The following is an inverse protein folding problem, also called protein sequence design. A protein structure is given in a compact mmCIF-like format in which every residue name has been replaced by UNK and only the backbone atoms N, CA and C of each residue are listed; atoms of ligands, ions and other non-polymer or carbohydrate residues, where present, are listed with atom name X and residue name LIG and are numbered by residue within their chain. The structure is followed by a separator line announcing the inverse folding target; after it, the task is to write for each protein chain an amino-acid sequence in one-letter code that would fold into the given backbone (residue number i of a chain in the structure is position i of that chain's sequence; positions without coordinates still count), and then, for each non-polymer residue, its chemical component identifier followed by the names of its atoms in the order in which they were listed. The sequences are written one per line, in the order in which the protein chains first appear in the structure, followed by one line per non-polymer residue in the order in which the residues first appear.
data_IF_819394039744
#
_entry.id   IF_819394039744
#
_cell.length_a   1.000
_cell.length_b   1.000
_cell.length_c   1.000
_cell.angle_alpha   90.00
_cell.angle_beta   90.00
_cell.angle_gamma   90.00
#
_symmetry.space_group_name_H-M   'P 1'
#
loop_
_entity.id
_entity.type
_entity.pdbx_description
1 polymer ?
#
# COMPACT_ATOMS: atom_id res chain seq x y z
N UNK A 1 -5.96 -33.04 -0.01
CA UNK A 1 -4.78 -32.56 -0.10
C UNK A 1 -4.50 -30.95 -0.21
N UNK A 2 -3.76 -30.67 1.35
CA UNK A 2 -4.04 -29.64 1.37
C UNK A 2 -2.43 -29.19 0.69
N UNK A 3 -2.22 -28.23 0.25
CA UNK A 3 -1.01 -27.15 0.06
C UNK A 3 -2.17 -26.51 0.70
N UNK A 4 -1.88 -25.65 1.40
CA UNK A 4 -1.90 -24.26 2.23
C UNK A 4 -0.68 -23.71 1.32
N UNK A 5 -0.59 -22.63 0.66
CA UNK A 5 0.58 -22.00 -0.24
C UNK A 5 1.69 -21.60 1.23
N UNK A 6 2.71 -21.09 0.91
CA UNK A 6 3.57 -20.63 1.86
C UNK A 6 2.70 -19.17 2.12
N UNK A 7 2.52 -18.42 3.06
CA UNK A 7 1.77 -17.04 2.30
C UNK A 7 2.40 -16.48 2.08
N UNK A 8 4.04 -16.21 2.48
CA UNK A 8 5.37 -15.92 1.94
C UNK A 8 5.88 -15.84 -0.09
N UNK A 9 4.65 -16.88 -0.10
CA UNK A 9 4.57 -17.21 -2.03
C UNK A 9 4.04 -16.16 -2.86
N UNK A 10 3.05 -15.21 -2.22
CA UNK A 10 2.69 -14.29 -3.04
C UNK A 10 2.74 -12.86 -2.51
N UNK A 11 2.76 -11.83 -3.13
CA UNK A 11 2.62 -10.62 -2.57
C UNK A 11 1.17 -10.29 -2.21
N UNK A 12 0.68 -10.12 -0.96
CA UNK A 12 -0.86 -9.60 -0.91
C UNK A 12 -0.76 -8.25 -0.68
N UNK A 13 -1.54 -7.15 -1.13
CA UNK A 13 -1.94 -5.76 -0.66
C UNK A 13 -3.48 -5.74 -0.61
N UNK A 14 -3.90 -5.92 0.95
CA UNK A 14 -4.97 -5.96 1.28
C UNK A 14 -6.01 -4.67 1.28
N UNK A 15 -7.47 -3.96 1.38
CA UNK A 15 -7.94 -3.52 0.89
C UNK A 15 -7.25 -1.96 1.21
N UNK A 16 -7.60 -0.62 0.77
CA UNK A 16 -7.39 0.66 1.19
C UNK A 16 -6.26 1.18 1.38
N UNK A 17 -5.12 0.07 1.41
CA UNK A 17 -3.90 0.42 1.18
C UNK A 17 -3.22 1.46 0.76
N UNK A 18 -2.60 2.13 1.13
CA UNK A 18 -2.01 3.54 0.65
C UNK A 18 -0.72 3.79 0.49
N UNK A 19 0.19 3.70 -0.67
CA UNK A 19 1.54 4.18 -0.78
C UNK A 19 1.93 5.23 -1.19
N UNK A 20 2.28 6.08 -0.40
CA UNK A 20 2.62 7.22 -1.58
C UNK A 20 3.82 7.69 -1.26
N UNK A 21 4.51 8.47 -1.57
CA UNK A 21 6.31 8.38 -2.36
C UNK A 21 6.93 7.83 -1.58
N UNK A 22 7.28 8.04 0.08
CA UNK A 22 7.89 8.01 0.54
C UNK A 22 7.11 6.81 2.11
N UNK A 23 5.78 6.18 2.03
CA UNK A 23 5.91 5.68 3.21
C UNK A 23 4.25 4.71 2.66
N UNK A 24 4.71 3.15 3.22
CA UNK A 24 3.43 2.68 2.72
C UNK A 24 2.81 2.16 4.62
N UNK A 25 1.33 2.74 3.92
CA UNK A 25 0.35 2.88 5.11
C UNK A 25 -1.02 1.59 5.21
N UNK A 26 -0.79 1.00 6.13
CA UNK A 26 -2.11 0.18 5.98
C UNK A 26 -2.81 0.38 7.80
N UNK A 27 -4.55 -0.26 7.76
CA UNK A 27 -4.63 -0.45 8.17
C UNK A 27 -4.15 -1.88 9.87
N UNK A 28 -3.83 -2.86 8.42
CA UNK A 28 -3.70 -4.42 9.08
C UNK A 28 -2.27 -4.03 9.58
N UNK A 29 -1.74 -5.85 9.62
CA UNK A 29 0.04 -6.08 9.88
C UNK A 29 0.48 -5.80 8.27
N UNK A 30 1.74 -5.82 8.43
CA UNK A 30 2.91 -6.01 7.43
C UNK A 30 3.60 -7.31 8.11
N UNK A 31 3.81 -8.00 6.67
CA UNK A 31 4.69 -9.52 6.40
C UNK A 31 5.57 -9.35 5.78
N UNK A 32 6.96 -8.55 5.91
CA UNK A 32 8.11 -8.32 5.15
C UNK A 32 8.76 -9.85 5.30
N UNK A 33 8.69 -10.74 3.68
CA UNK A 33 9.46 -11.97 3.92
C UNK A 33 11.28 -12.04 3.74
N UNK A 34 11.60 -13.03 4.67
CA UNK A 34 13.15 -12.78 4.17
C UNK A 34 13.68 -12.16 3.00
N UNK A 35 14.93 -11.85 3.22
CA UNK A 35 16.31 -11.40 1.44
C UNK A 35 15.54 -10.55 1.16
N UNK A 36 14.16 -9.69 1.50
CA UNK A 36 13.31 -8.79 1.01
C UNK A 36 14.26 -7.32 1.24
N UNK A 37 14.04 -6.22 0.41
CA UNK A 37 14.34 -5.03 0.51
C UNK A 37 13.07 -3.53 0.28
N UNK A 38 12.96 -2.88 1.06
CA UNK A 38 12.00 -2.47 1.26
C UNK A 38 12.68 -0.74 1.56
N UNK A 39 12.38 0.29 -0.02
CA UNK A 39 13.57 1.73 -0.19
C UNK A 39 12.54 2.58 0.74
N UNK A 40 10.96 2.30 1.30
CA UNK A 40 10.71 3.71 1.80
C UNK A 40 10.06 3.13 3.29
N UNK A 41 9.44 3.76 3.96
CA UNK A 41 8.83 3.72 5.33
C UNK A 41 7.97 2.69 5.14
N UNK A 42 7.49 2.54 6.78
CA UNK A 42 6.56 0.92 6.66
C UNK A 42 5.64 1.57 7.62
N UNK A 43 4.49 1.86 8.04
CA UNK A 43 3.07 2.19 8.99
C UNK A 43 2.19 1.13 8.93
N UNK A 44 1.69 0.15 9.73
CA UNK A 44 0.74 -0.30 10.27
C UNK A 44 0.42 -0.87 11.30
N UNK A 45 -0.25 -1.70 11.71
CA UNK A 45 -0.87 -2.66 13.27
C UNK A 45 0.45 -3.26 13.73
N UNK A 46 0.74 -3.96 13.25
CA UNK A 46 1.78 -4.65 13.44
C UNK A 46 2.97 -4.92 12.73
N UNK A 47 4.40 -4.74 12.70
CA UNK A 47 5.58 -4.95 11.58
C UNK A 47 6.24 -6.44 12.06
N UNK A 48 6.62 -7.15 11.21
CA UNK A 48 7.11 -8.67 11.31
C UNK A 48 7.82 -8.58 9.67
N UNK A 49 9.40 -8.34 10.27
CA UNK A 49 10.42 -8.75 9.32
C UNK A 49 11.05 -9.82 9.61
N UNK A 50 11.54 -11.04 8.16
CA UNK A 50 12.05 -11.69 8.15
C UNK A 50 13.57 -11.77 8.05
N UNK A 51 14.45 -12.72 7.60
CA UNK A 51 15.47 -12.87 7.85
C UNK A 51 16.35 -11.87 6.86
N UNK A 52 17.24 -11.39 6.72
CA UNK A 52 18.03 -10.11 5.95
C UNK A 52 17.07 -9.17 5.17
N UNK A 53 15.66 -8.83 6.31
CA UNK A 53 14.96 -8.09 5.43
C UNK A 53 15.97 -6.85 5.46
N UNK A 54 15.52 -5.08 4.80
CA UNK A 54 15.79 -3.95 4.95
C UNK A 54 14.78 -2.97 4.74
N UNK A 55 14.89 -1.79 5.56
CA UNK A 55 14.20 -0.55 5.35
C UNK A 55 14.79 0.75 5.05
N UNK A 56 14.18 1.41 3.93
CA UNK A 56 14.84 2.74 3.16
C UNK A 56 14.62 3.66 3.86
N UNK A 57 12.86 3.51 4.54
CA UNK A 57 12.72 4.61 5.98
C UNK A 57 12.44 4.62 6.93
N UNK A 58 11.62 4.93 7.71
CA UNK A 58 10.69 4.60 8.72
C UNK A 58 9.88 3.55 9.18
N UNK A 59 9.81 3.00 10.62
CA UNK A 59 8.76 1.78 10.89
C UNK A 59 8.10 2.65 11.76
N UNK A 60 6.68 2.38 11.41
CA UNK A 60 5.89 3.17 12.44
C UNK A 60 5.05 1.91 12.57
N UNK A 61 5.06 1.26 13.89
CA UNK A 61 4.10 -0.41 14.39
C UNK A 61 3.42 0.89 15.84
N UNK A 62 2.07 0.59 15.89
CA UNK A 62 0.66 1.26 16.49
C UNK A 62 0.88 0.10 17.48
N UNK A 63 0.98 -1.22 17.50
CA UNK A 63 1.04 -2.62 18.09
C UNK A 63 2.65 -2.77 17.98
N UNK A 64 2.69 -4.26 18.18
CA UNK A 64 3.94 -4.94 18.25
C UNK A 64 5.47 -4.50 16.88
N UNK A 65 6.23 -4.70 17.31
CA UNK A 65 7.26 -4.53 16.07
C UNK A 65 8.37 -5.89 16.15
N UNK A 66 8.63 -6.39 15.33
CA UNK A 66 9.78 -7.63 14.83
C UNK A 66 10.70 -8.13 14.10
N UNK A 67 11.97 -7.75 14.59
CA UNK A 67 12.67 -7.75 13.51
C UNK A 67 14.05 -8.93 13.68
N UNK A 68 14.09 -9.49 12.83
CA UNK A 68 15.24 -10.96 13.14
C UNK A 68 16.23 -11.33 11.85
N UNK A 69 17.54 -12.08 12.58
CA UNK A 69 18.79 -12.10 11.46
C UNK A 69 18.86 -11.27 10.43
N UNK A 70 19.47 -10.14 9.52
CA UNK A 70 19.82 -9.19 10.09
C UNK A 70 19.73 -8.00 9.37
N UNK A 71 19.06 -7.29 10.03
CA UNK A 71 18.21 -5.75 9.51
C UNK A 71 18.77 -4.77 9.75
N UNK A 72 18.51 -3.95 8.98
CA UNK A 72 18.90 -2.40 8.81
C UNK A 72 18.22 -1.89 8.41
N UNK A 73 17.55 -0.32 9.33
CA UNK A 73 16.57 0.44 9.15
C UNK A 73 17.65 2.37 9.17
N UNK A 74 16.87 2.61 7.98
CA UNK A 74 17.87 3.99 7.57
C UNK A 74 17.06 5.17 8.57
N UNK A 75 16.09 5.20 9.17
CA UNK A 75 15.73 6.16 9.88
C UNK A 75 15.10 5.95 11.40
N UNK A 76 13.56 6.25 11.97
CA UNK A 76 13.67 6.36 13.28
C UNK A 76 12.61 4.92 13.36
N UNK A 77 12.39 4.21 14.68
CA UNK A 77 11.87 3.08 14.77
C UNK A 77 10.88 3.54 15.66
N UNK A 78 9.45 3.48 15.36
CA UNK A 78 8.55 3.71 16.33
C UNK A 78 7.15 2.37 17.19
N UNK A 79 7.09 2.40 18.06
CA UNK A 79 6.44 0.67 18.65
C UNK A 79 5.41 1.76 19.56
N UNK A 80 4.32 1.41 19.31
CA UNK A 80 3.06 1.52 20.16
C UNK A 80 2.65 0.84 21.59
N UNK A 81 3.55 -0.75 21.40
CA UNK A 81 3.16 -1.85 22.13
C UNK A 81 4.53 -2.25 22.61
N UNK A 82 4.75 -3.45 22.18
CA UNK A 82 6.03 -4.57 22.80
C UNK A 82 6.72 -4.47 21.49
N UNK A 83 8.62 -4.21 21.36
CA UNK A 83 9.89 -4.19 20.39
C UNK A 83 10.36 -5.82 20.69
N UNK A 84 10.59 -6.44 19.72
CA UNK A 84 11.16 -7.69 19.57
C UNK A 84 12.40 -7.48 18.60
N UNK A 85 13.73 -6.66 19.28
CA UNK A 85 14.43 -6.55 17.67
C UNK A 85 16.35 -7.48 18.00
N UNK A 86 16.02 -8.33 17.23
CA UNK A 86 17.51 -9.02 16.92
C UNK A 86 17.59 -10.43 16.61
N UNK A 87 18.60 -10.83 15.62
CA UNK A 87 20.10 -10.16 15.58
C UNK A 87 19.60 -9.04 14.37
N UNK A 88 20.86 -8.37 13.70
CA UNK A 88 22.03 -7.63 14.63
C UNK A 88 21.96 -6.32 14.00
N UNK A 89 20.63 -5.76 14.73
CA UNK A 89 19.90 -4.68 14.05
C UNK A 89 20.76 -3.29 14.11
N UNK A 90 21.04 -2.66 12.89
CA UNK A 90 21.11 -1.14 12.52
C UNK A 90 19.99 -0.25 12.62
N UNK A 91 19.62 0.85 13.28
CA UNK A 91 19.05 1.61 13.51
C UNK A 91 19.49 3.58 13.14
N UNK A 92 19.11 3.87 11.93
CA UNK A 92 20.16 5.07 11.52
C UNK A 92 19.24 6.16 12.34
N UNK A 93 17.87 6.25 12.66
CA UNK A 93 17.36 7.07 13.63
C UNK A 93 17.25 6.83 15.14
N UNK A 94 16.09 7.63 15.43
CA UNK A 94 15.70 6.82 16.92
C UNK A 94 14.68 5.63 17.22
N UNK A 95 15.16 4.65 18.27
CA UNK A 95 14.50 3.84 18.53
C UNK A 95 13.21 3.96 19.70
N UNK A 96 12.24 4.41 19.77
CA UNK A 96 11.14 4.66 20.54
C UNK A 96 10.08 3.62 20.88
N UNK A 97 10.04 3.44 21.98
CA UNK A 97 9.03 1.93 22.69
C UNK A 97 7.99 2.47 23.65
N UNK A 98 6.67 2.30 23.53
CA UNK A 98 5.71 2.65 24.65
C UNK A 98 5.60 1.05 25.73
N UNK A 99 5.74 0.47 25.04
CA UNK A 99 5.75 -0.86 25.99
C UNK A 99 7.28 -1.65 26.14
N UNK A 100 7.08 -2.96 26.64
CA UNK A 100 8.64 -3.64 26.89
C UNK A 100 9.52 -3.99 25.50
N UNK A 101 10.59 -4.54 25.69
CA UNK A 101 12.05 -4.58 24.76
C UNK A 101 12.48 -5.74 25.02
N UNK A 102 12.81 -6.51 24.49
CA UNK A 102 13.26 -7.52 24.04
C UNK A 102 14.67 -7.50 22.95
N UNK A 103 16.01 -6.65 23.32
CA UNK A 103 16.52 -6.11 22.47
C UNK A 103 18.17 -7.70 22.47
N UNK A 104 18.15 -7.52 21.02
CA UNK A 104 19.32 -8.98 21.11
C UNK A 104 20.56 -8.12 21.07
N UNK A 105 21.59 -9.14 21.45
CA UNK A 105 23.08 -9.11 21.96
C UNK A 105 24.06 -8.45 20.74
N UNK A 106 23.88 -7.47 19.66
CA UNK A 106 24.48 -7.29 18.66
C UNK A 106 23.81 -6.36 18.20
N UNK A 107 23.41 -4.83 18.80
CA UNK A 107 22.38 -4.13 18.01
C UNK A 107 22.99 -2.45 17.70
N UNK A 108 22.81 -1.87 17.21
CA UNK A 108 23.88 -0.23 16.92
C UNK A 108 22.27 1.00 17.06
N UNK A 109 22.39 2.06 17.40
CA UNK A 109 21.32 2.71 16.73
C UNK A 109 22.41 4.48 17.31
N UNK A 110 22.16 5.36 15.94
CA UNK A 110 22.64 6.41 16.22
C UNK A 110 22.17 7.58 16.70
N UNK A 111 20.77 7.61 16.91
CA UNK A 111 20.50 8.94 17.08
C UNK A 111 19.73 9.19 18.71
N UNK A 112 19.51 7.48 19.00
CA UNK A 112 19.21 7.32 20.42
C UNK A 112 17.99 6.17 20.45
N UNK A 113 18.19 5.75 21.93
CA UNK A 113 16.79 4.75 22.57
C UNK A 113 16.59 5.35 23.52
N UNK A 114 14.73 5.01 23.69
CA UNK A 114 13.99 5.51 24.48
C UNK A 114 12.84 4.00 24.83
N UNK A 115 12.97 3.91 25.88
CA UNK A 115 11.48 2.80 26.43
C UNK A 115 10.86 3.06 27.63
N UNK A 116 10.35 3.37 27.72
CA UNK A 116 8.53 3.07 29.00
C UNK A 116 8.88 2.33 29.77
N UNK A 117 8.89 0.67 29.21
CA UNK A 117 8.60 -0.23 29.81
C UNK A 117 10.03 -0.98 30.19
N UNK A 118 10.32 -2.75 30.56
CA UNK A 118 11.27 -3.39 30.96
C UNK A 118 11.93 -3.92 29.30
N UNK A 119 13.40 -2.80 29.47
CA UNK A 119 14.71 -3.30 28.30
C UNK A 119 15.20 -4.71 29.11
N UNK A 120 15.06 -5.52 28.07
CA UNK A 120 15.68 -7.09 28.41
C UNK A 120 16.71 -7.33 27.46
N UNK A 121 18.37 -7.24 27.39
CA UNK A 121 18.92 -7.78 26.73
C UNK A 121 19.49 -8.96 26.72
N UNK A 122 18.65 -9.49 25.39
CA UNK A 122 18.81 -10.82 25.31
C UNK A 122 18.44 -10.98 23.67
N UNK A 123 19.46 -11.62 22.74
CA UNK A 123 18.64 -12.61 21.84
C UNK A 123 17.16 -13.04 21.88
N UNK A 124 16.05 -12.40 21.14
CA UNK A 124 14.70 -13.36 21.53
C UNK A 124 14.81 -14.72 20.76
N UNK A 125 14.38 -15.43 21.46
CA UNK A 125 13.70 -17.10 20.80
C UNK A 125 13.21 -17.05 19.57
N UNK A 126 13.64 -17.04 17.88
CA UNK A 126 13.00 -16.93 16.73
C UNK A 126 11.49 -17.79 17.26
N UNK A 127 10.19 -17.11 16.47
CA UNK A 127 8.77 -17.56 16.68
C UNK A 127 8.52 -18.75 16.75
N UNK A 128 9.38 -19.51 15.60
CA UNK A 128 8.99 -20.65 15.26
C UNK A 128 9.47 -21.78 16.04
N UNK A 129 10.74 -21.64 16.60
CA UNK A 129 11.18 -22.40 17.50
C UNK A 129 11.07 -22.13 19.07
N UNK A 130 10.27 -21.07 19.37
CA UNK A 130 9.16 -20.65 20.92
C UNK A 130 8.13 -21.75 20.53
N UNK A 131 7.34 -21.97 19.03
CA UNK A 131 6.27 -22.60 19.30
C UNK A 131 6.43 -23.89 18.93
N UNK A 132 7.39 -24.43 18.85
CA UNK A 132 7.92 -25.85 18.57
C UNK A 132 8.05 -26.01 20.16
N UNK A 133 8.93 -25.53 20.80
CA UNK A 133 9.07 -25.53 22.57
C UNK A 133 7.50 -25.89 23.10
N UNK A 134 6.71 -24.68 22.78
CA UNK A 134 6.06 -24.68 23.63
C UNK A 134 4.99 -25.50 23.57
N UNK A 135 4.78 -25.82 22.22
CA UNK A 135 3.81 -27.24 22.12
C UNK A 135 4.19 -28.32 22.08
N UNK A 136 5.45 -28.46 22.23
CA UNK A 136 5.94 -29.72 22.77
C UNK A 136 6.18 -30.05 23.92
N UNK A 137 6.09 -28.62 25.15
CA UNK A 137 5.81 -28.43 26.14
C UNK A 137 4.36 -29.07 26.93
N UNK A 138 3.11 -28.35 26.08
CA UNK A 138 2.10 -29.26 26.35
C UNK A 138 1.76 -30.77 25.84
N UNK A 139 1.95 -30.73 24.85
CA UNK A 139 2.06 -32.54 24.29
C UNK A 139 2.69 -33.36 25.43
N UNK A 140 4.26 -32.99 26.20
CA UNK A 140 4.93 -33.55 27.10
C UNK A 140 3.98 -33.88 28.31
N UNK A 141 3.34 -32.53 28.83
CA UNK A 141 2.61 -32.73 29.84
C UNK A 141 1.19 -33.39 30.04
N UNK A 142 0.97 -33.83 28.79
CA UNK A 142 -0.21 -34.29 28.09
C UNK A 142 -1.47 -33.60 27.57
N UNK A 143 -1.59 -32.40 27.91
CA UNK A 143 -2.72 -31.49 27.44
C UNK A 143 -2.48 -31.14 25.82
N UNK A 144 -3.06 -32.02 24.99
CA UNK A 144 -3.21 -32.09 23.76
C UNK A 144 -4.41 -31.49 23.17
N UNK A 145 -5.51 -30.80 23.69
CA UNK A 145 -6.95 -30.36 23.52
C UNK A 145 -5.85 -28.78 23.32
N UNK A 146 -5.06 -28.03 24.29
CA UNK A 146 -4.29 -27.17 24.42
C UNK A 146 -3.60 -26.36 23.32
N UNK A 147 -2.72 -28.11 23.08
CA UNK A 147 -1.90 -27.89 22.14
C UNK A 147 -2.57 -27.49 20.55
N UNK A 148 -3.82 -28.52 20.57
CA UNK A 148 -4.88 -28.13 19.59
C UNK A 148 -5.35 -26.66 19.56
N UNK A 149 -5.56 -26.31 20.54
CA UNK A 149 -6.30 -25.02 20.22
C UNK A 149 -5.61 -23.66 20.19
N UNK A 150 -4.61 -23.94 20.94
CA UNK A 150 -3.21 -22.75 20.90
C UNK A 150 -2.41 -22.63 18.99
N UNK A 151 -2.79 -24.06 18.40
CA UNK A 151 -2.66 -24.20 17.23
C UNK A 151 -3.57 -23.59 16.12
N UNK A 152 -4.54 -23.71 16.85
CA UNK A 152 -5.92 -23.33 16.11
C UNK A 152 -5.99 -21.75 16.16
N UNK A 153 -5.78 -21.43 17.13
CA UNK A 153 -5.74 -19.71 17.62
C UNK A 153 -4.42 -19.16 16.61
N UNK A 154 -3.97 -20.23 16.26
CA UNK A 154 -2.78 -19.75 15.27
C UNK A 154 -2.88 -19.80 13.82
N UNK A 155 -3.97 -20.52 13.55
CA UNK A 155 -4.47 -20.72 11.90
C UNK A 155 -5.37 -20.29 11.60
N UNK A 156 -6.28 -20.14 12.41
CA UNK A 156 -7.77 -18.91 12.74
C UNK A 156 -7.42 -17.67 11.90
N UNK A 157 -7.87 -17.51 10.70
CA UNK A 157 -7.84 -16.23 9.82
C UNK A 157 -8.89 -15.36 10.15
N UNK A 158 -9.26 -15.45 10.72
CA UNK A 158 -10.30 -14.63 12.21
C UNK A 158 -9.90 -13.47 12.47
N UNK A 159 -8.77 -12.76 11.63
CA UNK A 159 -8.70 -10.92 11.60
C UNK A 159 -9.40 -10.62 10.84
N UNK A 160 -9.93 -9.51 11.48
CA UNK A 160 -10.85 -8.85 10.56
C UNK A 160 -9.75 -8.05 8.96
N UNK A 161 -8.89 -8.06 9.24
CA UNK A 161 -8.09 -7.76 8.22
C UNK A 161 -6.82 -8.26 7.54
N UNK A 162 -7.10 -8.91 6.47
CA UNK A 162 -5.87 -9.53 5.62
C UNK A 162 -4.64 -8.52 6.03
N UNK A 163 -3.23 -9.07 5.77
CA UNK A 163 -2.02 -8.37 6.23
C UNK A 163 -1.65 -8.03 4.66
N UNK A 164 -0.65 -7.10 4.49
CA UNK A 164 0.30 -6.68 3.12
C UNK A 164 0.84 -7.74 3.57
N UNK A 165 1.52 -8.42 3.00
CA UNK A 165 2.83 -9.59 2.74
C UNK A 165 3.66 -9.15 1.21
N UNK A 166 4.81 -8.63 1.56
CA UNK A 166 5.51 -8.64 0.57
C UNK A 166 6.76 -9.70 1.04
N UNK A 167 7.01 -10.66 -0.04
CA UNK A 167 6.97 -12.26 -0.14
C UNK A 167 8.57 -12.15 0.15
N UNK A 168 9.09 -13.44 -0.05
CA UNK A 168 10.24 -13.48 -0.10
C UNK A 168 11.58 -13.14 -1.21
N UNK A 169 12.48 -11.84 -1.12
CA UNK A 169 13.43 -11.60 -1.60
C UNK A 169 12.83 -10.56 -3.01
N UNK A 170 11.44 -9.81 -2.47
CA UNK A 170 10.82 -8.74 -2.73
C UNK A 170 11.92 -7.56 -3.33
N UNK A 171 11.64 -6.74 -3.93
CA UNK A 171 12.37 -5.24 -3.87
C UNK A 171 11.52 -4.75 -4.00
N UNK A 172 11.12 -3.68 -3.35
CA UNK A 172 9.98 -2.83 -3.39
C UNK A 172 10.03 -1.16 -2.81
N UNK A 173 9.72 -0.07 -3.66
CA UNK A 173 9.90 1.04 -4.00
C UNK A 173 9.33 1.72 -4.40
N UNK A 174 8.73 3.06 -4.11
CA UNK A 174 8.06 4.36 -4.74
C UNK A 174 8.01 4.25 -6.41
N UNK A 175 9.28 3.75 -6.74
CA UNK A 175 9.68 3.62 -8.86
C UNK A 175 8.88 2.26 -8.70
N UNK A 176 9.03 1.20 -7.93
CA UNK A 176 8.81 -0.52 -8.58
C UNK A 176 8.66 -1.26 -7.86
N UNK A 177 7.79 -2.04 -7.82
CA UNK A 177 7.41 -3.06 -6.59
C UNK A 177 8.05 -4.58 -7.20
N UNK A 178 9.26 -5.42 -7.11
CA UNK A 178 9.28 -5.98 -7.76
C UNK A 178 9.39 -7.71 -6.84
N UNK A 179 8.70 -8.44 -7.34
CA UNK A 179 8.30 -9.87 -7.14
C UNK A 179 8.69 -10.68 -8.06
N UNK A 180 9.00 -12.18 -7.40
CA UNK A 180 9.08 -13.14 -8.56
C UNK A 180 7.86 -13.90 -8.43
N UNK A 181 7.15 -13.71 -7.72
CA UNK A 181 5.84 -14.67 -7.09
C UNK A 181 4.99 -13.89 -7.58
N UNK A 182 3.23 -14.78 -7.41
CA UNK A 182 2.21 -14.30 -8.06
C UNK A 182 1.94 -12.62 -7.32
N UNK A 183 1.46 -11.68 -7.76
CA UNK A 183 0.53 -10.40 -6.88
C UNK A 183 -0.89 -10.53 -7.21
N UNK A 184 -1.64 -9.92 -5.63
CA UNK A 184 -3.04 -9.67 -5.55
C UNK A 184 -2.88 -8.52 -4.89
N UNK A 185 -3.89 -7.72 -5.43
CA UNK A 185 -3.81 -6.39 -4.79
C UNK A 185 -5.60 -6.41 -5.06
N UNK A 186 -6.04 -6.11 -3.46
CA UNK A 186 -7.66 -6.03 -3.38
C UNK A 186 -8.12 -4.61 -3.56
N UNK A 187 -9.45 -4.26 -3.10
CA UNK A 187 -10.02 -2.92 -3.31
C UNK A 187 -9.68 -1.73 -2.89
N UNK A 188 -10.05 -0.48 -3.37
CA UNK A 188 -9.69 0.83 -3.32
C UNK A 188 -8.17 0.95 -2.92
N UNK A 189 -7.56 0.39 -3.22
CA UNK A 189 -5.98 0.67 -3.06
C UNK A 189 -5.49 1.80 -3.92
N UNK A 190 -4.22 2.53 -3.18
CA UNK A 190 -4.34 3.80 -3.72
C UNK A 190 -2.04 3.43 -3.79
N UNK A 191 -1.73 2.96 -4.67
CA UNK A 191 -0.41 2.45 -5.05
C UNK A 191 0.30 3.56 -6.07
N UNK A 192 1.64 3.66 -4.89
CA UNK A 192 2.07 4.66 -6.09
C UNK A 192 4.13 3.17 -6.65
N UNK A 193 3.90 3.51 -7.72
CA UNK A 193 5.00 2.81 -8.45
C UNK A 193 4.61 1.47 -9.26
N UNK A 194 5.97 0.96 -9.99
CA UNK A 194 5.82 0.04 -11.09
C UNK A 194 5.59 -0.96 -10.56
N UNK A 195 4.44 -2.01 -10.82
CA UNK A 195 4.28 -3.64 -9.90
C UNK A 195 4.54 -4.06 -11.28
N UNK A 196 5.29 -5.47 -10.34
CA UNK A 196 6.52 -6.64 -11.43
C UNK A 196 6.11 -7.67 -10.73
N UNK A 197 5.31 -8.53 -11.51
CA UNK A 197 5.24 -10.00 -10.47
C UNK A 197 5.29 -10.99 -11.73
N UNK A 198 4.70 -12.20 -10.82
CA UNK A 198 4.30 -13.57 -12.38
C UNK A 198 3.27 -13.45 -13.17
N UNK A 199 1.40 -13.59 -12.09
CA UNK A 199 0.64 -13.05 -12.74
C UNK A 199 0.84 -11.89 -11.52
N UNK A 200 -0.22 -10.74 -11.85
CA UNK A 200 -0.84 -9.83 -11.01
C UNK A 200 -2.75 -9.73 -11.13
N UNK A 201 -3.43 -9.85 -9.89
CA UNK A 201 -5.05 -9.28 -9.92
C UNK A 201 -4.97 -8.21 -9.00
N UNK A 202 -5.85 -7.33 -9.91
CA UNK A 202 -5.87 -5.99 -9.23
C UNK A 202 -7.66 -6.06 -9.06
N UNK A 203 -7.80 -5.95 -7.87
CA UNK A 203 -9.30 -5.41 -7.20
C UNK A 203 -10.05 -4.43 -8.55
N UNK A 204 -10.86 -3.29 -7.08
CA UNK A 204 -11.96 -2.81 -7.86
C UNK A 204 -11.91 -1.27 -7.46
N UNK A 205 -12.10 -0.62 -7.97
CA UNK A 205 -11.65 0.99 -7.63
C UNK A 205 -10.45 1.99 -7.38
N UNK A 206 -9.29 0.62 -7.74
CA UNK A 206 -8.33 1.42 -6.99
C UNK A 206 -7.48 2.26 -8.14
N UNK A 207 -6.32 2.63 -7.47
CA UNK A 207 -5.93 3.95 -7.98
C UNK A 207 -4.68 3.57 -7.82
N UNK A 208 -3.49 2.93 -9.25
CA UNK A 208 -2.40 2.97 -9.40
C UNK A 208 -1.62 3.66 -10.43
N UNK A 209 -0.09 4.48 -9.44
CA UNK A 209 0.54 5.68 -10.21
C UNK A 209 1.45 5.07 -10.63
N UNK A 210 1.27 4.06 -11.76
CA UNK A 210 2.55 3.34 -12.24
C UNK A 210 2.37 3.01 -14.07
N UNK A 211 3.12 1.29 -14.13
CA UNK A 211 2.78 0.67 -14.76
C UNK A 211 2.57 -1.00 -14.34
N UNK A 212 1.40 -1.67 -14.55
CA UNK A 212 2.06 -3.08 -14.67
C UNK A 212 2.44 -4.06 -15.54
N UNK A 213 3.13 -4.72 -14.91
CA UNK A 213 3.99 -5.75 -15.33
C UNK A 213 4.11 -7.78 -15.00
N UNK A 214 3.45 -8.24 -15.08
CA UNK A 214 2.97 -9.65 -15.32
C UNK A 214 4.71 -10.41 -16.26
N UNK A 215 4.90 -11.39 -15.69
CA UNK A 215 5.35 -12.40 -16.89
C UNK A 215 4.16 -12.96 -17.37
N UNK A 216 2.88 -13.33 -16.91
CA UNK A 216 1.75 -14.54 -17.04
C UNK A 216 0.34 -13.48 -17.46
N UNK A 217 -0.50 -14.28 -16.25
CA UNK A 217 -1.49 -13.42 -17.06
C UNK A 217 -1.56 -12.17 -15.80
N UNK A 218 -2.83 -11.08 -16.47
CA UNK A 218 -2.99 -9.64 -15.22
C UNK A 218 -4.60 -10.02 -15.39
N UNK A 219 -5.31 -9.77 -14.89
CA UNK A 219 -6.48 -9.43 -14.29
C UNK A 219 -6.46 -7.97 -13.83
N UNK A 220 -7.43 -7.11 -13.91
CA UNK A 220 -7.60 -5.74 -13.72
C UNK A 220 -9.64 -5.44 -13.30
N UNK A 221 -9.43 -5.78 -12.08
CA UNK A 221 -10.83 -5.56 -11.46
C UNK A 221 -11.60 -4.41 -11.94
N UNK A 222 -13.09 -3.92 -11.71
CA UNK A 222 -14.14 -2.83 -11.80
C UNK A 222 -13.72 -1.80 -11.17
N UNK A 223 -13.84 -0.69 -12.36
CA UNK A 223 -13.60 0.41 -11.90
C UNK A 223 -11.64 1.24 -12.03
N UNK A 224 -11.24 -0.07 -11.59
CA UNK A 224 -9.57 0.33 -11.29
C UNK A 224 -8.66 1.24 -12.27
N UNK A 225 -8.10 2.23 -11.80
CA UNK A 225 -7.33 3.05 -12.72
C UNK A 225 -5.62 3.29 -12.88
N UNK A 226 -5.33 2.70 -14.00
CA UNK A 226 -4.37 2.39 -14.03
C UNK A 226 -3.02 3.92 -14.92
N UNK A 227 -2.73 4.76 -14.33
CA UNK A 227 -1.90 6.08 -14.86
C UNK A 227 -0.78 5.52 -15.66
N UNK A 228 -0.90 4.19 -16.21
CA UNK A 228 0.62 3.99 -16.95
C UNK A 228 0.35 3.09 -18.17
N UNK A 229 0.92 2.32 -17.88
CA UNK A 229 1.25 0.88 -19.31
C UNK A 229 1.18 -0.47 -18.34
N UNK A 230 -0.08 -1.01 -19.19
CA UNK A 230 -0.08 -2.51 -18.91
C UNK A 230 0.53 -3.67 -19.65
N UNK A 231 1.33 -4.43 -19.42
CA UNK A 231 1.97 -5.47 -20.06
C UNK A 231 2.39 -6.64 -19.65
N UNK A 232 2.02 -7.90 -20.46
CA UNK A 232 2.22 -9.47 -19.87
C UNK A 232 3.77 -9.61 -20.67
N UNK A 233 3.76 -10.54 -20.46
CA UNK A 233 4.76 -11.74 -21.62
C UNK A 233 4.49 -12.73 -22.50
N UNK A 234 3.96 -13.55 -21.81
CA UNK A 234 3.26 -15.11 -22.42
C UNK A 234 1.98 -15.64 -22.10
N UNK A 235 1.58 -14.31 -20.89
CA UNK A 235 -0.09 -14.09 -20.23
C UNK A 235 -1.12 -13.15 -21.19
N UNK A 236 -2.17 -13.70 -20.80
CA UNK A 236 -3.39 -12.94 -21.14
C UNK A 236 -3.67 -11.65 -19.98
N UNK A 237 -4.33 -10.24 -20.69
CA UNK A 237 -5.24 -9.60 -20.25
C UNK A 237 -6.57 -9.50 -20.01
N UNK A 238 -7.05 -9.42 -18.80
CA UNK A 238 -8.22 -9.22 -18.57
C UNK A 238 -8.95 -8.21 -18.03
N UNK A 239 -9.67 -7.10 -18.45
CA UNK A 239 -9.94 -5.73 -17.92
C UNK A 239 -11.59 -5.78 -17.64
N UNK A 240 -11.85 -5.33 -16.64
CA UNK A 240 -13.50 -5.57 -15.77
C UNK A 240 -13.82 -4.32 -16.14
N UNK A 241 -15.39 -4.36 -15.65
CA UNK A 241 -16.41 -3.23 -15.99
C UNK A 241 -15.60 -1.67 -15.92
N UNK A 242 -15.24 -0.41 -16.42
CA UNK A 242 -15.33 0.95 -15.87
C UNK A 242 -14.17 1.43 -15.59
N UNK A 243 -13.14 0.13 -15.27
CA UNK A 243 -11.24 0.09 -15.68
C UNK A 243 -10.68 1.35 -16.84
N UNK A 244 -9.68 1.95 -16.07
CA UNK A 244 -9.37 2.96 -17.47
C UNK A 244 -7.61 2.85 -16.79
N UNK A 245 -7.44 2.53 -18.75
CA UNK A 245 -5.57 2.59 -18.68
C UNK A 245 -5.04 3.77 -19.31
N UNK A 246 -4.18 4.57 -18.81
CA UNK A 246 -3.40 5.97 -19.44
C UNK A 246 -2.54 5.33 -20.38
N UNK A 247 -2.24 4.40 -20.44
CA UNK A 247 -0.69 4.21 -21.41
C UNK A 247 -1.07 3.05 -21.98
N UNK A 248 -0.15 2.62 -23.39
CA UNK A 248 -0.46 1.13 -23.86
C UNK A 248 -0.63 0.36 -22.99
N UNK A 249 -1.31 -0.83 -23.66
CA UNK A 249 -1.50 -2.30 -23.70
C UNK A 249 -0.85 -3.11 -24.62
N UNK A 250 0.25 -4.25 -23.66
CA UNK A 250 0.49 -5.44 -24.71
C UNK A 250 0.04 -6.74 -23.88
N UNK A 251 -0.14 -7.41 -24.36
CA UNK A 251 -0.42 -9.06 -24.26
C UNK A 251 -0.22 -10.18 -25.32
N UNK A 252 -0.59 -11.42 -24.96
CA UNK A 252 -0.52 -12.18 -25.73
C UNK A 252 -2.29 -12.28 -26.45
N UNK A 253 -2.75 -12.62 -25.35
CA UNK A 253 -4.34 -12.04 -25.63
C UNK A 253 -4.69 -10.91 -24.62
N UNK A 254 -6.09 -10.20 -24.98
CA UNK A 254 -6.89 -8.81 -24.07
C UNK A 254 -8.38 -9.16 -24.72
N UNK A 255 -8.88 -9.57 -23.41
CA UNK A 255 -10.07 -9.63 -23.06
C UNK A 255 -10.34 -8.33 -22.42
N UNK A 256 -11.04 -7.29 -22.96
CA UNK A 256 -11.48 -6.17 -22.33
C UNK A 256 -13.12 -5.64 -22.37
N UNK A 257 -13.66 -5.60 -21.31
CA UNK A 257 -15.47 -5.38 -20.95
C UNK A 257 -15.61 -4.00 -22.11
N UNK A 258 -16.80 -4.16 -22.28
CA UNK A 258 -17.35 -3.04 -23.22
C UNK A 258 -17.08 -1.36 -22.93
N UNK A 259 -17.40 -1.55 -21.37
CA UNK A 259 -16.95 -0.18 -20.58
C UNK A 259 -16.12 0.52 -20.20
N UNK A 260 -14.83 -0.46 -20.39
CA UNK A 260 -12.97 -0.26 -20.09
C UNK A 260 -12.76 1.02 -20.96
N UNK A 261 -11.67 1.86 -20.29
CA UNK A 261 -11.07 2.79 -21.57
C UNK A 261 -10.14 2.67 -21.17
N UNK A 262 -9.02 2.63 -22.72
CA UNK A 262 -7.79 2.46 -23.27
C UNK A 262 -7.61 4.11 -23.42
N UNK A 263 -6.59 4.90 -22.90
CA UNK A 263 -6.22 6.28 -23.64
C UNK A 263 -4.79 5.82 -24.58
N UNK A 264 -4.23 4.82 -24.87
CA UNK A 264 -2.94 4.63 -25.59
C UNK A 264 -3.44 3.35 -26.68
N UNK A 265 -2.09 2.43 -26.75
CA UNK A 265 -2.32 1.73 -27.84
C UNK A 265 -2.39 0.39 -27.45
N UNK A 266 -3.33 -0.96 -28.07
CA UNK A 266 -3.33 -1.41 -27.99
C UNK A 266 -3.03 -2.55 -28.71
N UNK A 267 -2.13 -3.80 -27.58
CA UNK A 267 -1.07 -4.73 -29.27
C UNK A 267 -1.08 -6.09 -28.34
N UNK A 268 -2.62 -6.91 -29.05
CA UNK A 268 -2.27 -8.49 -28.53
C UNK A 268 -1.38 -8.91 -29.71
N UNK A 269 -0.73 -10.20 -28.94
CA UNK A 269 0.12 -11.15 -29.97
C UNK A 269 -0.74 -12.08 -31.22
N UNK A 270 -2.28 -12.43 -30.16
CA UNK A 270 -2.96 -13.13 -30.49
C UNK A 270 -4.38 -12.67 -30.84
N UNK A 271 -5.22 -13.27 -30.09
CA UNK A 271 -6.67 -12.20 -30.08
C UNK A 271 -7.03 -11.20 -29.48
N UNK A 272 -7.86 -10.63 -29.67
CA UNK A 272 -8.74 -8.95 -28.95
C UNK A 272 -10.47 -9.57 -28.77
N UNK A 273 -11.01 -9.99 -27.43
CA UNK A 273 -12.37 -10.08 -27.26
C UNK A 273 -12.60 -8.67 -26.81
N UNK A 274 -13.96 -8.87 -26.65
CA UNK A 274 -14.94 -7.55 -25.83
C UNK A 274 -15.84 -8.51 -24.67
N UNK A 275 -15.73 -8.38 -23.96
CA UNK A 275 -17.04 -8.83 -22.80
C UNK A 275 -17.76 -8.17 -22.27
N UNK A 276 -18.98 -8.58 -21.71
CA UNK A 276 -20.03 -7.68 -20.88
C UNK A 276 -20.11 -8.06 -19.24
N UNK A 277 -19.02 -9.27 -18.90
CA UNK A 277 -18.80 -10.14 -17.56
C UNK A 277 -17.72 -9.63 -17.17
N UNK A 278 -17.47 -9.79 -15.59
CA UNK A 278 -16.88 -9.00 -14.55
C UNK A 278 -15.19 -10.59 -14.39
N UNK A 279 -14.20 -10.12 -14.31
CA UNK A 279 -13.21 -10.72 -14.49
C UNK A 279 -12.57 -11.32 -13.04
N UNK A 280 -13.32 -11.15 -12.12
CA UNK A 280 -12.94 -11.25 -10.34
C UNK A 280 -13.96 -13.01 -9.86
N UNK A 281 -13.77 -13.42 -9.52
CA UNK A 281 -14.40 -14.72 -9.49
C UNK A 281 -15.37 -14.55 -7.70
N UNK A 282 -14.42 -13.45 -7.58
CA UNK A 282 -14.99 -12.81 -5.58
C UNK A 282 -16.43 -12.46 -5.82
N UNK A 283 -17.32 -12.26 -4.69
CA UNK A 283 -18.46 -11.03 -4.85
C UNK A 283 -17.65 -9.78 -4.92
N UNK A 284 -18.74 -8.61 -5.34
CA UNK A 284 -18.36 -7.12 -4.80
C UNK A 284 -18.89 -7.17 -3.94
N UNK A 285 -18.32 -7.52 -2.24
CA UNK A 285 -18.89 -7.13 -0.93
C UNK A 285 -20.29 -5.87 -0.87
N UNK A 286 -19.33 -4.34 -1.25
CA UNK A 286 -19.82 -2.87 -1.32
C UNK A 286 -20.93 -3.18 -2.55
N UNK A 287 -20.94 -4.29 -3.73
CA UNK A 287 -22.24 -3.67 -4.19
C UNK A 287 -23.23 -4.27 -3.56
N UNK A 288 -22.94 -5.59 -3.24
CA UNK A 288 -23.91 -6.26 -2.38
C UNK A 288 -24.67 -6.04 -1.82
N UNK A 289 -23.86 -5.04 -0.34
CA UNK A 289 -24.52 -4.12 0.39
C UNK A 289 -25.00 -3.48 0.08
N UNK A 290 -24.35 -2.73 -0.52
CA UNK A 290 -25.62 -1.54 -1.69
C UNK A 290 -26.83 -2.09 -2.50
N UNK A 291 -26.84 -3.21 -3.04
CA UNK A 291 -28.26 -3.40 -3.31
C UNK A 291 -28.77 -3.73 -2.42
N UNK A 292 -28.48 -4.50 -1.46
CA UNK A 292 -29.67 -5.09 -0.30
C UNK A 292 -30.47 -3.83 0.37
N UNK A 293 -29.52 -2.38 0.70
CA UNK A 293 -30.10 -1.21 1.33
C UNK A 293 -30.45 -0.87 -0.26
N UNK A 294 -30.41 -0.76 -1.27
CA UNK A 294 -31.61 -0.38 -2.50
C UNK A 294 -32.60 -1.00 -2.35
N UNK A 295 -32.67 -2.72 -2.41
CA UNK A 295 -33.88 -3.15 -1.91
C UNK A 295 -34.55 -3.18 -0.81
N UNK A 296 -34.34 -2.82 0.27
CA UNK A 296 -34.92 -2.26 1.48
C UNK A 296 -35.65 -1.10 1.14
N UNK A 297 -34.77 0.22 0.53
CA UNK A 297 -35.46 1.59 0.21
C UNK A 297 -36.59 1.17 -0.80
N UNK A 298 -36.44 0.33 -1.59
CA UNK A 298 -38.00 0.19 -2.71
C UNK A 298 -38.85 -0.45 -2.04
N UNK A 299 -38.73 -1.29 -0.83
CA UNK A 299 -39.80 -2.03 0.22
C UNK A 299 -40.76 -0.80 0.74
N UNK A 300 -40.36 0.25 0.86
CA UNK A 300 -40.98 1.17 2.07
C UNK A 300 -41.91 2.17 0.90
N UNK A 301 -42.06 1.88 -0.49
CA UNK A 301 -42.68 2.54 -1.73
C UNK A 301 -43.87 3.04 -1.18
N UNK A 302 -44.70 3.29 -0.41
CA UNK A 302 -46.42 3.71 0.16
C UNK A 302 -46.40 4.00 -1.24
N UNK A 303 -47.58 3.84 -1.90
CA UNK A 303 -48.18 3.85 -3.36
C UNK A 303 -49.08 5.22 -3.54
N UNK A 304 -48.08 6.04 -4.22
CA UNK A 304 -49.10 7.52 -4.98
C UNK A 304 -50.19 6.97 -5.39
N UNK A 305 -50.90 8.19 -4.95
CA UNK A 305 -52.68 7.74 -5.49
C UNK A 305 -53.08 8.90 -6.64
N UNK A 306 -53.51 8.58 -7.33
CA UNK A 306 -54.08 8.62 -8.70
C UNK A 306 -54.04 10.55 -9.08
N UNK A 307 -53.40 10.76 -10.47
CA UNK A 307 -53.68 12.67 -10.24
C UNK A 307 -55.64 12.76 -11.35
N UNK A 308 -55.79 13.13 -9.81
CA UNK A 308 -57.59 13.49 -9.92
C UNK A 308 -57.55 14.75 -10.91
N UNK A 309 -57.76 14.57 -12.36
CA UNK A 309 -57.83 15.69 -13.27
C UNK A 309 -59.13 16.80 -13.10
N UNK A 310 -58.73 18.23 -12.76
CA UNK A 310 -59.53 19.18 -12.97
C UNK A 310 -59.75 20.62 -13.21
N UNK A 311 -59.71 20.70 -14.64
CA UNK A 311 -59.89 21.89 -15.41
C UNK A 311 -60.73 23.19 -14.55
N UNK A 312 -60.58 24.28 -14.86
CA UNK A 312 -59.66 25.30 -15.20
C UNK A 312 -60.00 26.70 -14.34
N UNK A 313 -59.09 27.98 -14.43
CA UNK A 313 -58.49 28.94 -15.49
C UNK A 313 -58.32 30.19 -15.29
N UNK A 314 -57.87 30.54 -15.91
CA UNK A 314 -57.41 32.40 -16.24
C UNK A 314 -56.09 33.14 -15.24
N UNK A 315 -55.39 33.44 -15.68
CA UNK A 315 -54.63 34.61 -16.10
C UNK A 315 -54.34 35.63 -15.69
N UNK A 316 -53.31 36.38 -16.07
CA UNK A 316 -52.79 37.72 -16.05
C UNK A 316 -51.92 38.43 -14.64
N UNK A 317 -50.56 38.65 -15.58
CA UNK A 317 -49.83 39.67 -14.62
C UNK A 317 -49.45 40.24 -13.72
N UNK A 318 -48.02 39.81 -13.29
CA UNK A 318 -46.45 40.88 -13.17
C UNK A 318 -47.21 41.75 -12.11
N UNK A 319 -45.92 42.41 -11.45
CA UNK A 319 -45.09 43.26 -10.56
C UNK A 319 -45.04 42.44 -9.40
N UNK A 320 -44.18 42.35 -8.24
CA UNK A 320 -42.75 43.57 -8.37
C UNK A 320 -43.00 44.36 -6.57
N UNK A 321 -41.78 44.86 -6.00
CA UNK A 321 -41.71 45.40 -4.99
C UNK A 321 -42.10 45.19 -3.86
N UNK A 322 -41.19 45.64 -2.76
CA UNK A 322 -41.73 45.84 -1.02
C UNK A 322 -41.23 44.19 -0.11
N UNK A 323 -40.51 43.57 0.49
CA UNK A 323 -40.09 44.22 1.39
C UNK A 323 -40.37 44.12 3.26
N UNK A 324 -39.71 44.03 3.94
CA UNK A 324 -39.06 44.42 5.19
C UNK A 324 -38.30 43.77 6.25
N UNK A 325 -37.26 44.15 6.33
CA UNK A 325 -36.78 44.47 7.58
C UNK A 325 -35.80 43.40 8.63
N UNK A 326 -34.93 43.42 8.71
CA UNK A 326 -34.14 43.50 9.85
C UNK A 326 -34.14 43.03 11.29
N UNK A 327 -33.40 42.64 12.10
CA UNK A 327 -31.74 43.38 12.28
C UNK A 327 -31.09 42.11 13.23
N UNK A 328 -29.79 42.24 13.40
CA UNK A 328 -28.77 43.01 13.89
C UNK A 328 -27.76 42.00 13.50
N UNK A 329 -25.85 42.24 13.08
CA UNK A 329 -25.40 43.06 13.55
C UNK A 329 -24.37 42.28 14.50
N UNK A 330 -23.36 42.25 14.63
CA UNK A 330 -22.70 43.44 14.18
C UNK A 330 -20.70 42.55 13.92
N UNK A 331 -20.64 43.80 12.58
CA UNK A 331 -18.52 43.92 12.29
C UNK A 331 -17.51 43.15 12.95
N UNK A 332 -16.75 43.06 12.28
CA UNK A 332 -15.90 43.42 11.58
C UNK A 332 -14.93 42.61 10.83
N UNK A 333 -14.94 42.72 9.61
CA UNK A 333 -14.03 43.79 8.67
C UNK A 333 -12.55 44.28 9.37
N UNK A 334 -11.05 44.01 8.84
CA UNK A 334 -11.08 43.99 7.55
C UNK A 334 -10.19 45.30 6.68
N UNK A 335 -8.94 44.46 5.76
CA UNK A 335 -8.67 44.71 4.99
C UNK A 335 -7.65 43.72 3.89
N UNK A 336 -7.76 44.03 2.63
CA UNK A 336 -6.71 43.85 1.34
C UNK A 336 -5.89 44.96 1.14
N UNK A 337 -4.75 44.79 -0.01
CA UNK A 337 -4.61 45.50 -0.50
C UNK A 337 -3.56 47.22 -0.21
N UNK A 338 -2.50 47.33 -0.09
CA UNK A 338 -2.14 47.79 -1.19
C UNK A 338 -0.67 47.81 -1.56
N UNK A 339 -0.23 47.56 -2.81
CA UNK A 339 0.85 47.74 -3.74
C UNK A 339 1.62 49.13 -3.37
N UNK A 340 3.18 48.35 -3.45
CA UNK A 340 4.35 50.14 -3.86
C UNK A 340 5.38 49.17 -3.74
N UNK A 341 6.32 48.80 -5.07
CA UNK A 341 7.88 48.84 -5.27
C UNK A 341 8.62 50.06 -5.82
N UNK A 342 9.73 49.53 -5.25
CA UNK A 342 11.06 50.26 -6.19
C UNK A 342 12.58 49.65 -5.70
N UNK A 343 13.37 49.74 -6.57
CA UNK A 343 14.42 48.62 -6.99
C UNK A 343 15.94 49.56 -6.16
N UNK A 344 17.26 48.51 -6.27
CA UNK A 344 18.21 48.53 -6.43
C UNK A 344 18.95 47.00 -6.22
N UNK A 345 19.57 46.70 -7.31
CA UNK A 345 20.50 46.67 -8.20
C UNK A 345 21.77 46.43 -7.06
N UNK A 346 22.75 45.55 -7.66
CA UNK A 346 23.52 44.82 -6.93
C UNK A 346 24.56 44.32 -7.79
N UNK A 347 24.84 43.92 -8.52
CA UNK A 347 25.57 42.76 -9.11
C UNK A 347 27.11 43.11 -9.44
N UNK A 348 27.92 42.25 -8.97
CA UNK A 348 29.49 42.30 -9.14
C UNK A 348 30.38 40.69 -9.46
N UNK A 349 30.65 41.11 -10.70
CA UNK A 349 31.38 39.90 -12.03
C UNK A 349 32.75 39.49 -11.05
N UNK A 350 33.09 37.61 -11.77
CA UNK A 350 33.66 37.15 -11.69
C UNK A 350 35.02 37.79 -12.64
N UNK A 351 35.99 37.20 -12.65
CA UNK A 351 36.99 36.81 -13.54
C UNK A 351 37.84 35.41 -12.99
N UNK A 352 38.53 34.74 -14.14
CA UNK A 352 38.73 33.20 -13.46
C UNK A 352 40.35 33.29 -14.00
N UNK A 353 40.99 31.96 -13.50
CA UNK A 353 42.63 31.64 -13.85
C UNK A 353 43.61 31.73 -12.63
N UNK A 354 44.79 31.18 -13.28
CA UNK A 354 45.08 30.31 -14.10
C UNK A 354 45.06 28.76 -14.18
N UNK A 355 45.63 27.73 -15.13
CA UNK A 355 46.08 26.57 -14.89
C UNK A 355 47.68 26.21 -15.37
N UNK A 356 48.32 25.23 -14.85
CA UNK A 356 49.82 24.69 -15.71
C UNK A 356 49.75 23.25 -14.52
N UNK A 357 49.98 22.29 -15.07
CA UNK A 357 51.02 22.13 -16.33
C UNK A 357 52.32 21.64 -15.86
N UNK A 358 52.87 20.27 -15.98
CA UNK A 358 53.04 19.56 -15.99
C UNK A 358 53.79 18.45 -15.40
N UNK A 359 54.36 16.94 -15.55
CA UNK A 359 54.06 16.10 -16.22
C UNK A 359 55.61 15.26 -15.59
N UNK A 360 54.90 13.39 -15.67
CA UNK A 360 56.20 12.14 -16.14
C UNK A 360 56.53 11.40 -14.56
N UNK A 361 56.82 10.41 -15.23
CA UNK A 361 57.71 9.32 -14.42
C UNK A 361 56.45 8.40 -13.43
N UNK A 362 55.81 7.69 -14.02
CA UNK A 362 56.33 6.04 -15.01
C UNK A 362 57.19 5.56 -14.68
N UNK A 363 57.28 3.85 -14.79
CA UNK A 363 57.41 2.38 -14.76
C UNK A 363 58.06 2.19 -13.24
N UNK A 364 58.16 0.71 -13.29
CA UNK A 364 57.02 -0.71 -13.91
C UNK A 364 56.91 -1.84 -12.69
N UNK A 365 56.00 -2.58 -13.43
CA UNK A 365 55.85 -4.11 -13.13
C UNK A 365 56.56 -4.85 -14.19
N UNK A 366 57.08 -6.01 -13.94
CA UNK A 366 56.35 -7.24 -14.54
C UNK A 366 57.09 -8.23 -13.68
N UNK A 367 56.06 -9.58 -13.79
CA UNK A 367 56.09 -10.99 -13.51
C UNK A 367 56.46 -11.11 -11.97
N UNK A 368 55.69 -12.40 -12.28
CA UNK A 368 55.50 -13.46 -12.23
C UNK A 368 54.26 -14.79 -12.25
#
# INVERSE_FOLDING_TARGET
MLFRSDPLEELTIPDGTTVEEHDLVTDGDVLVGGQSTVEFGVRGRNVIAGERVRFGGHIEAEGDCRLDMWCDVADNVLVGEDAYLGERVHVGGQLKVAGDIDIGDDVDIEEGFEANGWIVIRNPMPTIVFLFVYLGQLLRIGEQEAAEDALSQLLDSDRDDEPVVIPRGATVSDDSWRVSTPARMGDDCRIHGNIRAESVTVGRDNVLFGSLRGKDDIIVGRGSEIKGNVTTRNGDLEIGPGVKIWGDVAAENVRLHENATVDGTIRAGGEIELHTEDVLDEPDEDAEAMAEMAAEMEGESDPVPDPVEGEVDTDALAADESSDHESEGETGDGSEDKTGGESDDGAVTEPPGPAGDGPDGDHPDPAT
#
